data_IF_301754252388
#
_entry.id   IF_301754252388
#
_cell.length_a   1.000
_cell.length_b   1.000
_cell.length_c   1.000
_cell.angle_alpha   90.00
_cell.angle_beta   90.00
_cell.angle_gamma   90.00
#
_symmetry.space_group_name_H-M   'P 1'
#
loop_
_entity.id
_entity.type
_entity.pdbx_description
1 polymer ?
#
# COMPACT_ATOMS: atom_id res chain seq x y z
N UNK A 1 -10.49 -2.06 3.10
CA UNK A 1 -11.23 -3.36 3.95
C UNK A 1 -12.52 -3.29 3.81
N UNK A 2 -13.14 -4.57 3.24
CA UNK A 2 -14.42 -4.80 3.02
C UNK A 2 -15.58 -4.67 3.84
N UNK A 3 -17.04 -4.48 3.85
CA UNK A 3 -17.81 -4.58 4.62
C UNK A 3 -18.96 -5.65 3.52
N UNK A 4 -19.23 -6.70 3.65
CA UNK A 4 -19.63 -7.72 3.18
C UNK A 4 -21.30 -7.67 3.44
N UNK A 5 -22.40 -7.40 3.30
CA UNK A 5 -23.90 -7.89 4.05
C UNK A 5 -23.96 -8.41 3.28
N UNK A 6 -24.78 -9.92 3.49
CA UNK A 6 -25.28 -11.42 3.05
C UNK A 6 -26.38 -11.38 3.62
N UNK A 7 -26.37 -10.22 4.29
CA UNK A 7 -28.46 -10.53 4.78
C UNK A 7 -29.62 -9.49 3.98
N UNK A 8 -30.42 -9.43 4.13
CA UNK A 8 -31.65 -9.25 3.14
C UNK A 8 -32.18 -7.60 4.76
N UNK A 9 -31.74 -7.53 5.16
CA UNK A 9 -31.38 -6.24 6.40
C UNK A 9 -30.75 -5.28 6.40
N UNK A 10 -30.86 -4.18 6.64
CA UNK A 10 -29.76 -3.16 6.93
C UNK A 10 -28.80 -3.18 7.77
N UNK A 11 -27.55 -3.22 7.50
CA UNK A 11 -26.81 -3.21 8.96
C UNK A 11 -26.21 -2.02 9.37
N UNK A 12 -26.19 -1.50 10.36
CA UNK A 12 -25.44 -0.01 10.75
C UNK A 12 -23.94 -1.07 10.77
N UNK A 13 -22.64 0.08 11.28
CA UNK A 13 -21.55 -0.73 11.45
C UNK A 13 -21.04 0.75 12.18
N UNK A 14 -19.69 0.13 13.18
CA UNK A 14 -19.50 0.74 13.53
C UNK A 14 -17.71 0.33 13.86
N UNK A 15 -16.93 1.28 13.68
CA UNK A 15 -15.12 0.79 13.65
C UNK A 15 -14.74 1.54 14.91
N UNK A 16 -13.90 0.83 15.77
CA UNK A 16 -13.40 1.24 16.61
C UNK A 16 -11.78 0.44 16.77
N UNK A 17 -10.85 1.22 17.85
CA UNK A 17 -9.14 0.83 17.27
C UNK A 17 -8.75 1.05 18.86
N UNK A 18 -7.19 -0.11 18.88
CA UNK A 18 -7.35 0.29 20.48
C UNK A 18 -5.76 1.39 20.25
N UNK A 19 -5.93 1.98 18.94
CA UNK A 19 -4.85 2.91 19.08
C UNK A 19 -5.45 4.21 18.00
N UNK A 20 -6.23 4.86 18.34
CA UNK A 20 -6.94 6.02 17.66
C UNK A 20 -6.42 7.58 17.24
N UNK A 21 -4.84 7.12 17.68
CA UNK A 21 -3.95 8.26 17.66
C UNK A 21 -3.21 8.02 16.21
N UNK A 22 -3.09 6.79 16.00
CA UNK A 22 -2.23 6.06 15.30
C UNK A 22 -3.03 5.70 13.43
N UNK A 23 -4.42 5.71 13.25
CA UNK A 23 -5.03 5.56 12.70
C UNK A 23 -6.24 6.17 12.25
N UNK A 24 -6.34 6.43 11.18
CA UNK A 24 -7.60 7.40 10.57
C UNK A 24 -8.12 6.04 9.61
N UNK A 25 -9.39 5.92 9.94
CA UNK A 25 -10.86 5.48 9.78
C UNK A 25 -11.62 6.31 9.10
N UNK A 26 -12.44 5.88 7.66
CA UNK A 26 -13.41 6.72 6.81
C UNK A 26 -13.69 5.37 5.87
N UNK A 27 -15.08 5.71 6.23
CA UNK A 27 -15.89 5.90 7.20
C UNK A 27 -15.61 5.54 8.30
N UNK A 28 -15.60 5.88 9.60
CA UNK A 28 -15.80 4.99 10.81
C UNK A 28 -16.82 4.25 11.53
N UNK A 29 -17.99 4.76 10.66
CA UNK A 29 -19.74 3.98 11.45
C UNK A 29 -20.61 4.41 10.12
N UNK A 30 -21.45 3.77 9.35
CA UNK A 30 -22.46 3.64 8.21
C UNK A 30 -23.05 2.62 8.24
N UNK A 31 -23.84 2.91 7.26
CA UNK A 31 -25.01 1.51 6.56
C UNK A 31 -24.25 0.99 5.76
N UNK A 32 -24.65 -0.70 5.65
CA UNK A 32 -24.85 -1.32 4.50
C UNK A 32 -25.82 -1.52 3.97
N UNK A 33 -26.28 -1.60 2.79
CA UNK A 33 -27.78 -1.75 2.89
C UNK A 33 -27.41 -3.31 2.48
N UNK A 34 -28.66 -4.20 2.55
CA UNK A 34 -28.95 -5.20 2.03
C UNK A 34 -27.94 -6.03 0.98
N UNK A 35 -27.35 -7.33 0.69
CA UNK A 35 -26.79 -8.08 -0.50
C UNK A 35 -25.53 -6.76 -1.06
N UNK A 36 -25.05 -5.70 -0.34
CA UNK A 36 -24.06 -5.00 -0.66
C UNK A 36 -22.73 -5.42 -0.23
N UNK A 37 -21.57 -4.69 -0.12
CA UNK A 37 -21.04 -3.95 -0.05
C UNK A 37 -20.09 -2.75 0.73
N UNK A 38 -19.54 -2.64 1.50
CA UNK A 38 -18.93 -0.99 1.69
C UNK A 38 -17.50 -1.36 2.25
N UNK A 39 -16.50 0.16 1.45
CA UNK A 39 -15.23 0.03 1.62
C UNK A 39 -15.30 0.93 2.70
N UNK A 40 -14.28 0.29 3.69
CA UNK A 40 -13.31 1.45 4.76
C UNK A 40 -11.82 0.93 4.38
N UNK A 41 -11.41 2.60 5.05
CA UNK A 41 -10.14 2.47 4.15
C UNK A 41 -9.85 2.85 6.11
N UNK A 42 -8.51 1.95 5.56
CA UNK A 42 -7.85 2.54 6.98
C UNK A 42 -5.88 2.85 6.91
N UNK A 43 -6.26 3.79 7.64
CA UNK A 43 -4.60 4.77 7.12
C UNK A 43 -4.15 5.05 8.22
N UNK A 44 -2.69 4.15 8.42
CA UNK A 44 -1.83 4.56 9.16
C UNK A 44 -1.17 5.97 9.30
N UNK A 45 -1.19 6.70 10.34
CA UNK A 45 -0.40 8.04 10.45
C UNK A 45 1.01 7.50 10.22
N UNK A 46 2.05 8.60 9.92
CA UNK A 46 3.16 8.07 9.54
C UNK A 46 4.08 7.70 11.16
N UNK A 47 4.89 6.83 11.28
CA UNK A 47 5.49 6.57 12.68
C UNK A 47 7.05 7.54 12.02
N UNK A 48 7.59 8.61 13.17
CA UNK A 48 8.64 9.35 12.95
C UNK A 48 9.73 7.52 13.18
N UNK A 49 9.97 6.69 13.48
CA UNK A 49 10.80 5.43 13.35
C UNK A 49 9.61 4.15 13.18
N UNK A 50 10.65 3.38 12.56
CA UNK A 50 9.86 1.88 12.42
C UNK A 50 10.26 1.12 14.10
N UNK A 51 8.98 0.38 14.19
CA UNK A 51 8.82 -0.37 15.68
C UNK A 51 10.20 -1.24 15.97
N UNK A 52 11.03 -1.21 16.95
CA UNK A 52 12.36 -2.02 16.84
C UNK A 52 12.38 -3.53 16.65
N UNK A 53 10.97 -3.74 17.03
CA UNK A 53 10.50 -5.34 16.59
C UNK A 53 9.79 -5.89 15.50
N UNK A 54 9.34 -4.54 14.69
CA UNK A 54 8.19 -5.16 13.76
C UNK A 54 6.59 -5.50 14.91
N UNK A 55 6.68 -5.28 16.09
CA UNK A 55 5.47 -5.68 17.15
C UNK A 55 4.12 -5.05 16.65
N UNK A 56 3.33 -5.29 16.27
CA UNK A 56 1.53 -4.21 16.07
C UNK A 56 1.22 -5.19 17.01
N UNK A 57 0.61 -4.72 18.52
CA UNK A 57 -0.04 -4.74 19.05
C UNK A 57 -1.75 -4.71 19.09
N UNK A 58 -1.71 -3.80 17.86
CA UNK A 58 -3.31 -3.13 17.46
C UNK A 58 -4.27 -3.85 17.30
N UNK A 59 -5.68 -3.34 17.53
CA UNK A 59 -6.88 -4.33 16.99
C UNK A 59 -7.90 -2.92 16.62
N UNK A 60 -8.37 -3.50 15.70
CA UNK A 60 -9.80 -3.14 15.01
C UNK A 60 -10.78 -4.16 15.42
N UNK A 61 -11.70 -3.45 16.11
CA UNK A 61 -13.14 -4.15 16.09
C UNK A 61 -13.85 -3.23 15.24
N UNK A 62 -14.82 -3.88 14.31
CA UNK A 62 -16.14 -3.60 13.87
C UNK A 62 -17.03 -4.86 14.37
N UNK A 63 -18.16 -3.85 14.76
CA UNK A 63 -19.50 -4.01 15.56
C UNK A 63 -20.43 -3.46 14.33
N UNK A 64 -21.60 -4.16 14.12
CA UNK A 64 -22.56 -4.37 13.41
C UNK A 64 -23.76 -4.69 14.02
N UNK A 65 -25.02 -3.62 13.55
CA UNK A 65 -26.47 -4.25 13.69
C UNK A 65 -27.24 -4.18 12.98
N UNK A 66 -28.68 -4.87 13.47
CA UNK A 66 -29.40 -5.16 12.46
C UNK A 66 -30.01 -3.34 12.55
N UNK A 67 -30.32 -2.63 11.66
CA UNK A 67 -31.54 -1.18 11.54
C UNK A 67 -32.63 -1.57 10.82
N UNK A 68 -33.45 -0.07 10.86
CA UNK A 68 -34.71 -0.32 9.61
C UNK A 68 -33.90 0.06 8.74
N UNK A 69 -34.87 -0.17 7.95
CA UNK A 69 -34.77 0.89 6.27
C UNK A 69 -35.14 2.64 6.40
N UNK A 70 -34.20 3.12 5.84
CA UNK A 70 -34.05 4.81 5.94
C UNK A 70 -33.71 5.25 7.59
N UNK A 71 -33.00 4.46 8.09
CA UNK A 71 -32.50 4.68 9.26
C UNK A 71 -30.92 5.59 8.85
N UNK A 72 -30.77 7.23 9.08
CA UNK A 72 -29.94 7.78 8.63
C UNK A 72 -28.66 7.90 9.40
N UNK A 73 -27.05 7.95 8.93
CA UNK A 73 -25.81 7.86 9.37
C UNK A 73 -25.74 8.19 10.96
N UNK A 74 -26.16 9.65 10.97
CA UNK A 74 -26.54 10.21 11.99
C UNK A 74 -27.55 10.10 13.09
N UNK A 75 -28.23 9.07 13.01
CA UNK A 75 -29.31 8.60 14.44
C UNK A 75 -28.27 6.91 14.14
N UNK A 76 -27.13 6.70 14.27
CA UNK A 76 -26.43 5.10 14.48
C UNK A 76 -25.83 5.68 15.72
N UNK A 77 -26.81 5.29 16.88
CA UNK A 77 -25.84 5.44 18.18
C UNK A 77 -25.23 4.36 19.09
N UNK A 78 -24.34 4.98 20.05
CA UNK A 78 -23.52 3.85 20.80
C UNK A 78 -24.15 2.31 21.23
N UNK A 79 -25.85 2.88 21.31
CA UNK A 79 -26.24 2.12 22.21
C UNK A 79 -27.13 0.83 21.45
N UNK A 80 -27.01 0.93 19.76
CA UNK A 80 -27.69 0.25 19.14
C UNK A 80 -26.37 -1.19 18.87
N UNK A 81 -25.02 -0.49 19.74
CA UNK A 81 -24.46 -1.73 19.15
C UNK A 81 -23.91 -2.60 20.89
N UNK A 82 -24.85 -2.52 21.51
CA UNK A 82 -25.14 -3.02 22.79
C UNK A 82 -25.69 -4.39 22.70
N UNK A 83 -25.67 -5.25 22.93
CA UNK A 83 -25.95 -6.41 23.14
C UNK A 83 -27.02 -6.43 24.54
N UNK A 84 -26.95 -5.61 26.00
CA UNK A 84 -28.03 -5.53 26.58
C UNK A 84 -28.68 -4.56 26.49
N UNK A 85 -29.30 -3.96 24.95
CA UNK A 85 -29.99 -3.66 24.42
C UNK A 85 -31.34 -4.24 23.88
N UNK A 86 -31.15 -5.40 23.97
CA UNK A 86 -32.20 -6.88 23.54
C UNK A 86 -31.91 -6.78 20.92
N UNK A 87 -30.74 -6.27 21.21
CA UNK A 87 -30.04 -5.90 19.66
C UNK A 87 -29.95 -7.07 19.30
N UNK A 88 -29.57 -7.39 18.13
CA UNK A 88 -28.54 -8.29 17.32
C UNK A 88 -27.44 -7.65 16.52
N UNK A 89 -26.33 -8.28 17.75
CA UNK A 89 -25.03 -7.53 17.48
C UNK A 89 -23.90 -8.27 17.01
N UNK A 90 -23.34 -8.27 15.87
CA UNK A 90 -22.14 -9.13 15.62
C UNK A 90 -21.11 -7.76 15.85
N UNK A 91 -19.84 -8.95 16.28
CA UNK A 91 -18.44 -8.45 16.35
C UNK A 91 -17.33 -9.05 16.14
N UNK A 92 -16.65 -8.50 15.36
CA UNK A 92 -15.72 -8.70 14.54
C UNK A 92 -13.97 -8.40 14.93
N UNK A 93 -13.40 -8.85 15.27
CA UNK A 93 -11.58 -8.62 16.04
C UNK A 93 -10.92 -8.65 14.62
N UNK A 94 -10.14 -7.89 14.67
CA UNK A 94 -9.32 -7.66 13.47
C UNK A 94 -7.40 -7.25 14.12
N UNK A 95 -6.96 -8.29 14.39
CA UNK A 95 -5.77 -7.82 14.04
C UNK A 95 -4.54 -7.25 13.22
N UNK A 96 -3.74 -5.68 13.83
CA UNK A 96 -2.83 -5.64 13.00
C UNK A 96 -1.40 -6.12 12.75
N UNK A 97 -0.59 -6.43 11.76
CA UNK A 97 0.54 -6.80 11.77
C UNK A 97 1.41 -5.98 10.58
N UNK A 98 2.44 -5.95 10.99
CA UNK A 98 3.43 -5.10 9.80
C UNK A 98 4.02 -6.07 9.49
N UNK A 99 4.15 -5.98 8.06
CA UNK A 99 5.09 -6.96 7.11
C UNK A 99 6.38 -6.19 6.27
N UNK A 100 7.10 -6.67 6.24
CA UNK A 100 8.44 -6.10 5.73
C UNK A 100 7.83 -6.08 4.15
N UNK A 101 8.69 -4.77 3.47
CA UNK A 101 8.91 -4.26 2.53
C UNK A 101 9.25 -5.46 1.43
N UNK A 102 8.81 -6.00 0.40
CA UNK A 102 9.42 -7.06 -0.42
C UNK A 102 10.61 -6.90 -0.80
N UNK A 103 11.80 -7.72 -0.61
CA UNK A 103 13.18 -7.45 -1.48
C UNK A 103 12.83 -7.25 -2.73
N UNK A 104 13.70 -6.39 -3.01
CA UNK A 104 14.09 -5.89 -4.39
C UNK A 104 14.97 -6.93 -4.93
N UNK A 105 14.62 -7.75 -6.46
CA UNK A 105 15.20 -8.69 -6.35
C UNK A 105 17.40 -8.73 -6.70
N UNK A 106 17.96 -9.57 -6.44
CA UNK A 106 18.98 -9.49 -6.18
C UNK A 106 19.72 -8.77 -7.86
N UNK A 107 20.59 -8.08 -8.23
CA UNK A 107 21.23 -7.92 -9.07
C UNK A 107 21.43 -9.12 -9.65
N UNK A 108 21.18 -9.66 -11.04
CA UNK A 108 21.63 -10.93 -12.03
C UNK A 108 22.76 -10.40 -12.52
N UNK A 109 24.18 -11.35 -12.20
CA UNK A 109 25.56 -10.88 -12.51
C UNK A 109 25.27 -11.12 -13.80
N UNK A 110 24.96 -10.09 -14.85
CA UNK A 110 25.54 -10.21 -16.25
C UNK A 110 26.89 -11.12 -16.27
N UNK A 111 26.74 -12.26 -16.58
CA UNK A 111 27.56 -13.31 -17.23
C UNK A 111 28.70 -12.37 -18.49
N UNK A 112 29.47 -12.03 -18.15
CA UNK A 112 30.44 -11.56 -19.25
C UNK A 112 30.58 -12.63 -20.14
N UNK A 113 29.73 -12.69 -21.30
CA UNK A 113 30.21 -13.08 -22.59
C UNK A 113 30.92 -12.82 -23.34
N UNK A 114 32.02 -12.38 -23.17
CA UNK A 114 32.73 -11.96 -23.71
C UNK A 114 34.04 -13.09 -24.62
N UNK A 115 33.39 -13.81 -25.30
CA UNK A 115 33.66 -14.96 -26.20
C UNK A 115 35.12 -14.06 -27.10
N UNK A 116 36.09 -14.71 -26.98
CA UNK A 116 37.01 -14.93 -28.00
C UNK A 116 36.88 -14.27 -29.50
N UNK A 117 37.76 -13.18 -29.95
CA UNK A 117 37.91 -13.09 -31.19
C UNK A 117 39.64 -13.20 -31.43
N UNK A 118 40.35 -13.33 -32.03
CA UNK A 118 41.48 -13.77 -32.66
C UNK A 118 41.87 -12.37 -32.98
N UNK A 119 43.22 -11.54 -33.18
CA UNK A 119 43.59 -10.29 -33.79
C UNK A 119 44.20 -10.87 -34.87
N UNK A 120 44.22 -10.70 -36.57
CA UNK A 120 45.16 -10.50 -37.11
C UNK A 120 46.20 -9.64 -36.93
N UNK A 121 47.24 -10.02 -37.52
CA UNK A 121 48.83 -9.27 -36.79
C UNK A 121 48.83 -8.82 -38.15
N UNK A 122 49.60 -7.69 -38.46
CA UNK A 122 50.37 -7.10 -39.46
C UNK A 122 50.72 -5.73 -38.75
N UNK A 123 52.15 -6.04 -39.15
CA UNK A 123 53.17 -5.37 -38.38
C UNK A 123 53.46 -3.68 -39.64
N UNK A 124 53.84 -2.51 -38.89
CA UNK A 124 54.74 -1.44 -39.69
C UNK A 124 54.89 -0.74 -40.63
N UNK A 125 54.63 0.67 -40.54
CA UNK A 125 55.16 1.03 -41.93
C UNK A 125 54.69 2.95 -41.52
N UNK A 126 55.15 3.69 -40.02
CA UNK A 126 55.47 5.07 -40.13
C UNK A 126 55.24 6.34 -40.31
N UNK A 127 55.02 7.20 -39.43
CA UNK A 127 55.36 8.17 -39.33
C UNK A 127 54.33 9.57 -39.74
N UNK A 128 53.68 10.35 -39.24
CA UNK A 128 54.44 11.70 -38.16
C UNK A 128 53.62 12.45 -37.44
N UNK A 129 53.72 12.66 -36.31
CA UNK A 129 54.35 14.13 -35.44
C UNK A 129 52.56 14.48 -34.70
N UNK A 130 52.72 15.03 -33.39
CA UNK A 130 52.15 15.24 -32.33
C UNK A 130 52.02 17.37 -32.58
N UNK A 131 50.93 17.61 -32.63
CA UNK A 131 50.53 18.98 -31.65
C UNK A 131 48.99 18.97 -31.05
N UNK A 132 49.15 19.23 -29.99
CA UNK A 132 48.47 19.92 -28.67
C UNK A 132 47.54 20.52 -29.14
N UNK A 133 46.24 20.79 -29.12
CA UNK A 133 45.12 21.89 -28.81
C UNK A 133 44.27 21.48 -28.42
N UNK A 134 43.86 21.91 -26.82
CA UNK A 134 42.65 21.88 -26.20
C UNK A 134 41.55 22.36 -26.97
N UNK A 135 40.56 21.85 -27.13
CA UNK A 135 38.81 22.80 -26.74
C UNK A 135 37.69 21.61 -26.80
N UNK A 136 37.44 21.45 -25.15
CA UNK A 136 35.97 20.72 -24.88
C UNK A 136 35.07 22.10 -25.55
N UNK A 137 33.74 21.46 -25.85
CA UNK A 137 32.84 22.21 -26.16
C UNK A 137 31.65 21.22 -26.23
N UNK A 138 30.57 21.53 -25.89
CA UNK A 138 28.98 20.93 -25.64
C UNK A 138 28.43 19.49 -25.35
N UNK A 139 27.87 20.14 -23.77
CA UNK A 139 26.65 19.25 -23.78
C UNK A 139 26.27 20.14 -24.84
N UNK A 140 24.84 18.87 -25.22
CA UNK A 140 23.45 18.92 -24.80
C UNK A 140 22.87 17.75 -24.77
N UNK A 141 21.32 17.51 -24.89
CA UNK A 141 20.58 16.37 -23.06
C UNK A 141 19.65 15.39 -23.79
N UNK A 142 18.95 15.17 -23.42
CA UNK A 142 17.81 14.20 -23.00
C UNK A 142 18.12 12.48 -23.34
N UNK A 143 16.86 11.83 -22.30
CA UNK A 143 15.78 12.09 -22.65
C UNK A 143 15.14 11.02 -21.31
N UNK A 144 14.06 11.65 -20.64
CA UNK A 144 13.09 11.00 -19.53
C UNK A 144 12.67 9.82 -20.02
N UNK A 145 12.29 8.58 -19.07
CA UNK A 145 11.20 7.50 -19.06
C UNK A 145 10.46 7.70 -17.64
N UNK A 146 9.40 7.75 -18.19
CA UNK A 146 8.13 7.75 -17.00
C UNK A 146 7.84 6.10 -17.27
N UNK A 147 7.83 5.30 -15.76
CA UNK A 147 6.95 4.70 -15.94
C UNK A 147 5.70 3.84 -15.68
N UNK A 148 4.89 4.21 -16.00
CA UNK A 148 3.53 3.74 -15.86
C UNK A 148 3.12 2.17 -15.12
N UNK A 149 2.88 1.57 -14.37
CA UNK A 149 2.40 0.00 -14.09
C UNK A 149 1.13 0.32 -13.85
N UNK A 150 0.50 0.08 -14.67
CA UNK A 150 -0.78 -1.35 -14.25
C UNK A 150 -0.54 -2.47 -13.83
N UNK A 151 -1.24 -3.34 -12.90
CA UNK A 151 -2.52 -3.91 -12.83
C UNK A 151 -2.81 -3.80 -11.16
#
# INVERSE_FOLDING_TARGET
MELTNRTDDYLAFKVKTTSPKKYCVRPNSGIVPPRSTSSVVVTMQALKQAPPDMQCKDKFLVQSAVVTEGTAVKDITGEMFKKESGNVVDEVRLKVVYVQPPRPPSPVREGSEEGSSPRPSWSDGANINYQDATRESDEPPLSSVSAQGTI
#
